data_IF_135944651842
#
_entry.id   IF_135944651842
#
_cell.length_a   1.000
_cell.length_b   1.000
_cell.length_c   1.000
_cell.angle_alpha   90.00
_cell.angle_beta   90.00
_cell.angle_gamma   90.00
#
_symmetry.space_group_name_H-M   'P 1'
#
loop_
_entity.id
_entity.type
_entity.pdbx_description
1 polymer ?
#
# COMPACT_ATOMS: atom_id res chain seq x y z
N UNK A 1 2.28 8.69 5.34
CA UNK A 1 2.44 8.30 4.17
C UNK A 1 1.73 9.91 3.50
N UNK A 2 0.65 10.84 3.69
CA UNK A 2 0.21 12.07 2.90
C UNK A 2 1.23 12.87 2.97
N UNK A 3 2.38 12.71 3.76
CA UNK A 3 3.82 14.11 3.55
C UNK A 3 4.56 13.75 2.90
N UNK A 4 5.09 12.58 3.43
CA UNK A 4 6.54 12.27 2.60
C UNK A 4 6.47 11.61 1.61
N UNK A 5 5.22 10.55 1.51
CA UNK A 5 5.43 9.96 -0.17
C UNK A 5 5.26 10.74 -1.36
N UNK A 6 4.65 11.43 -1.35
CA UNK A 6 4.03 12.96 -2.72
C UNK A 6 6.16 13.65 -2.64
N UNK A 7 6.47 13.62 -1.14
CA UNK A 7 7.99 14.09 -1.76
C UNK A 7 8.94 13.41 -2.62
N UNK A 8 9.16 12.15 -1.77
CA UNK A 8 9.32 11.24 -2.57
C UNK A 8 9.58 10.90 -4.09
N UNK A 9 7.92 11.12 -4.05
CA UNK A 9 8.04 11.02 -5.86
C UNK A 9 8.33 11.67 -6.60
N UNK A 10 8.16 13.23 -5.89
CA UNK A 10 8.86 14.41 -7.00
C UNK A 10 9.96 14.23 -7.21
N UNK A 11 10.97 14.26 -5.97
CA UNK A 11 11.94 14.42 -5.86
C UNK A 11 13.01 13.54 -6.80
N UNK A 12 12.32 12.15 -6.52
CA UNK A 12 13.27 10.85 -6.91
C UNK A 12 12.81 10.19 -8.14
N UNK A 13 11.25 9.85 -8.18
CA UNK A 13 10.41 8.69 -8.72
C UNK A 13 10.69 9.40 -9.79
N UNK A 14 9.78 10.64 -10.45
CA UNK A 14 9.48 11.66 -11.30
C UNK A 14 11.17 11.66 -11.93
N UNK A 15 11.69 11.39 -11.49
CA UNK A 15 13.28 12.33 -12.31
C UNK A 15 13.50 10.79 -12.53
N UNK A 16 13.21 9.59 -12.88
CA UNK A 16 13.96 8.38 -12.88
C UNK A 16 14.78 7.88 -12.02
N UNK A 17 15.09 8.40 -11.03
CA UNK A 17 16.08 8.10 -9.85
C UNK A 17 15.73 6.49 -9.01
N UNK A 18 14.77 6.45 -8.93
CA UNK A 18 14.11 5.39 -8.29
C UNK A 18 12.82 4.72 -8.57
N UNK A 19 12.54 3.44 -7.78
CA UNK A 19 11.59 3.11 -8.50
C UNK A 19 10.84 2.24 -7.25
N UNK A 20 9.79 3.09 -6.98
CA UNK A 20 8.86 3.24 -5.75
C UNK A 20 7.96 1.59 -6.04
N UNK A 21 8.34 1.19 -4.79
CA UNK A 21 7.71 -0.56 -4.52
C UNK A 21 7.11 -0.55 -3.10
N UNK A 22 5.26 -0.92 -3.79
CA UNK A 22 3.96 -1.05 -2.41
C UNK A 22 4.15 -2.40 -2.30
N UNK A 23 4.13 -2.61 -0.75
CA UNK A 23 4.59 -4.10 -0.50
C UNK A 23 2.82 -3.96 0.81
N UNK A 24 2.35 -4.75 0.81
CA UNK A 24 1.36 -5.15 1.42
C UNK A 24 1.52 -5.98 3.32
N UNK A 25 1.27 -5.08 3.83
CA UNK A 25 1.90 -5.76 5.43
C UNK A 25 0.53 -5.61 5.88
N UNK A 26 -0.47 -6.66 5.61
CA UNK A 26 -2.04 -6.79 5.95
C UNK A 26 -1.90 -7.75 7.49
N UNK A 27 -1.48 -7.20 8.67
CA UNK A 27 -1.61 -7.89 10.21
C UNK A 27 -2.72 -7.43 11.12
N UNK A 28 -3.44 -6.43 10.75
CA UNK A 28 -4.18 -5.74 11.71
C UNK A 28 -5.93 -6.26 11.44
N UNK A 29 -5.91 -7.78 11.50
CA UNK A 29 -7.50 -8.33 11.50
C UNK A 29 -7.46 -8.66 10.01
N UNK A 30 -9.12 -8.73 9.96
CA UNK A 30 -9.65 -9.40 8.47
C UNK A 30 -9.67 -8.09 7.47
N UNK A 31 -10.07 -7.07 8.02
CA UNK A 31 -10.88 -5.50 7.28
C UNK A 31 -9.58 -5.13 7.06
N UNK A 32 -8.01 -5.56 7.47
CA UNK A 32 -6.83 -5.16 6.65
C UNK A 32 -6.06 -6.30 5.60
N UNK A 33 -6.39 -6.80 5.96
CA UNK A 33 -6.43 -8.32 4.85
C UNK A 33 -7.22 -8.06 3.41
N UNK A 34 -8.61 -7.95 3.56
CA UNK A 34 -9.77 -7.62 2.66
C UNK A 34 -9.52 -6.09 1.89
N UNK A 35 -8.90 -4.65 3.01
CA UNK A 35 -8.29 -3.89 2.28
C UNK A 35 -7.29 -4.40 1.09
N UNK A 36 -6.32 -5.05 1.52
CA UNK A 36 -5.48 -4.98 1.08
C UNK A 36 -5.47 -5.94 -0.75
N UNK A 37 -6.20 -6.93 -0.19
CA UNK A 37 -7.32 -7.63 -1.82
C UNK A 37 -7.78 -6.95 -2.60
N UNK A 38 -8.10 -6.01 -1.93
CA UNK A 38 -9.58 -5.22 -3.21
C UNK A 38 -8.31 -3.55 -3.58
N UNK A 39 -7.22 -3.13 -2.95
CA UNK A 39 -6.59 -2.37 -3.81
C UNK A 39 -6.28 -3.09 -4.75
N UNK A 40 -5.25 -4.60 -4.88
CA UNK A 40 -5.09 -5.52 -5.73
C UNK A 40 -5.83 -5.58 -6.79
N UNK A 41 -7.05 -5.96 -6.51
CA UNK A 41 -8.37 -5.74 -7.49
C UNK A 41 -8.23 -4.14 -8.26
N UNK A 42 -8.22 -3.17 -7.69
CA UNK A 42 -8.24 -2.38 -8.19
C UNK A 42 -7.26 -1.79 -9.06
N UNK A 43 -5.86 -2.33 -8.80
CA UNK A 43 -4.78 -2.72 -10.11
C UNK A 43 -5.08 -3.38 -11.30
N UNK A 44 -6.14 -4.41 -11.27
CA UNK A 44 -6.30 -5.03 -12.30
C UNK A 44 -7.13 -4.03 -13.78
N UNK A 45 -7.48 -2.53 -12.85
CA UNK A 45 -7.76 -1.59 -13.43
C UNK A 45 -7.11 -0.60 -13.70
N UNK A 46 -5.72 -0.50 -13.15
CA UNK A 46 -5.29 0.70 -13.00
C UNK A 46 -5.44 1.56 -12.41
N UNK A 47 -6.13 1.19 -11.61
CA UNK A 47 -6.43 2.26 -10.07
C UNK A 47 -5.94 1.95 -8.90
N UNK A 48 -4.74 1.46 -8.86
CA UNK A 48 -3.85 0.87 -7.49
C UNK A 48 -3.87 2.01 -6.36
N UNK A 49 -3.45 2.88 -7.14
CA UNK A 49 -2.80 4.20 -6.40
C UNK A 49 -4.08 5.69 -5.64
N UNK A 50 -5.01 5.41 -6.86
CA UNK A 50 -6.53 5.93 -6.03
C UNK A 50 -7.25 5.45 -5.44
N UNK A 51 -7.66 3.58 -5.63
CA UNK A 51 -7.90 3.03 -4.52
C UNK A 51 -7.00 2.90 -3.36
N UNK A 52 -5.68 3.24 -3.01
CA UNK A 52 -5.13 3.01 -1.96
C UNK A 52 -5.73 4.09 -1.48
N UNK A 53 -5.16 5.67 -2.26
CA UNK A 53 -5.50 6.70 -1.33
C UNK A 53 -7.30 6.99 -0.53
N UNK A 54 -7.58 6.38 -1.35
CA UNK A 54 -9.39 6.21 -0.99
C UNK A 54 -9.15 5.36 0.53
N UNK A 55 -8.56 4.30 0.82
CA UNK A 55 -8.77 3.64 1.73
C UNK A 55 -8.08 4.58 2.95
N UNK A 56 -6.87 5.17 2.46
CA UNK A 56 -6.11 5.65 3.46
C UNK A 56 -6.75 7.24 4.23
N UNK A 57 -7.49 7.89 3.42
CA UNK A 57 -8.57 8.79 3.31
C UNK A 57 -9.56 7.85 4.15
N UNK A 58 -10.02 7.52 4.06
CA UNK A 58 -11.32 6.32 4.74
C UNK A 58 -10.65 6.28 6.21
N UNK A 59 -9.94 6.14 6.59
CA UNK A 59 -9.57 5.29 7.83
C UNK A 59 -10.38 5.79 8.70
N UNK A 60 -10.90 5.14 9.89
CA UNK A 60 -11.49 5.77 10.84
C UNK A 60 -11.53 5.27 12.28
N UNK A 61 -10.27 3.87 11.78
CA UNK A 61 -9.94 2.83 13.12
C UNK A 61 -9.79 1.58 12.74
N UNK A 62 -9.59 0.66 13.72
CA UNK A 62 -8.91 -0.99 13.54
C UNK A 62 -10.40 -1.53 13.42
N UNK A 63 -10.68 -2.39 12.43
CA UNK A 63 -12.13 -3.30 12.51
C UNK A 63 -13.08 -2.45 13.42
N UNK A 64 -12.96 -1.40 12.86
CA UNK A 64 -14.77 -0.50 12.86
C UNK A 64 -15.40 -0.48 11.68
N UNK A 65 -15.31 -1.80 10.66
CA UNK A 65 -16.19 -1.56 9.90
C UNK A 65 -16.21 -0.79 8.54
N UNK A 66 -15.13 0.16 8.41
CA UNK A 66 -15.03 0.85 7.79
C UNK A 66 -14.49 0.26 6.51
N UNK A 67 -13.98 -0.67 6.63
CA UNK A 67 -13.10 -1.49 5.38
C UNK A 67 -14.17 -3.11 5.34
N UNK A 68 -15.00 -3.25 5.75
CA UNK A 68 -16.21 -4.04 5.13
C UNK A 68 -16.52 -3.97 3.59
N UNK A 69 -16.19 -5.46 3.53
CA UNK A 69 -16.49 -5.93 2.10
C UNK A 69 -17.62 -4.79 1.14
N UNK A 70 -18.68 -4.41 1.93
CA UNK A 70 -19.26 -3.88 1.26
C UNK A 70 -19.04 -2.10 1.26
N UNK A 71 -18.78 -1.68 1.63
CA UNK A 71 -18.03 -0.51 1.74
C UNK A 71 -16.40 -0.38 0.79
N UNK A 72 -15.65 -1.51 0.99
CA UNK A 72 -14.97 -1.47 -0.13
C UNK A 72 -15.04 -1.73 -1.94
N UNK A 73 -16.47 -2.38 -1.67
CA UNK A 73 -17.19 -2.47 -3.24
C UNK A 73 -17.78 -0.85 -3.41
N UNK A 74 -18.47 -0.11 -2.30
CA UNK A 74 -18.71 1.35 -2.82
C UNK A 74 -17.93 2.10 -2.95
N UNK A 75 -16.28 2.19 -2.19
CA UNK A 75 -15.10 2.93 -2.65
C UNK A 75 -14.31 2.82 -4.63
N UNK A 76 -14.97 1.01 -4.63
CA UNK A 76 -14.76 0.79 -6.43
C UNK A 76 -15.48 1.86 -7.26
N UNK A 77 -17.20 1.32 -6.92
CA UNK A 77 -18.11 2.42 -7.42
C UNK A 77 -18.02 3.61 -7.53
N UNK A 78 -17.51 4.32 -6.26
CA UNK A 78 -17.18 5.94 -6.08
C UNK A 78 -15.95 6.66 -7.22
N UNK A 79 -14.98 5.86 -7.55
CA UNK A 79 -14.21 5.91 -8.56
C UNK A 79 -13.81 5.11 -9.85
N UNK A 80 -15.34 4.93 -10.27
CA UNK A 80 -15.72 4.43 -11.16
C UNK A 80 -14.75 3.31 -11.81
N UNK A 81 -14.71 2.09 -11.29
CA UNK A 81 -14.09 1.05 -11.23
C UNK A 81 -14.95 0.21 -12.12
N UNK A 82 -15.10 -0.47 -13.26
CA UNK A 82 -15.79 -1.67 -13.39
C UNK A 82 -16.29 -2.55 -12.34
N UNK A 83 -17.44 -2.34 -11.68
CA UNK A 83 -17.69 -3.04 -10.73
C UNK A 83 -18.10 -4.31 -10.22
N UNK A 84 -18.43 -5.01 -11.81
CA UNK A 84 -18.61 -6.42 -11.75
C UNK A 84 -17.59 -6.98 -11.76
N UNK A 85 -16.17 -6.94 -12.55
CA UNK A 85 -14.87 -7.40 -12.37
C UNK A 85 -14.32 -7.05 -10.92
N UNK A 86 -14.60 -5.92 -10.15
CA UNK A 86 -13.91 -5.54 -8.89
C UNK A 86 -14.97 -6.68 -7.82
N UNK A 87 -15.60 -6.89 -7.49
CA UNK A 87 -16.77 -7.40 -7.18
C UNK A 87 -16.03 -8.87 -7.18
N UNK A 88 -16.20 -9.50 -8.32
CA UNK A 88 -15.89 -10.92 -8.58
C UNK A 88 -14.71 -10.98 -8.47
N UNK A 89 -13.39 -10.32 -8.15
CA UNK A 89 -12.29 -10.13 -7.72
C UNK A 89 -12.43 -10.37 -6.43
N UNK A 90 -12.48 -8.93 -5.31
CA UNK A 90 -12.86 -9.44 -4.34
C UNK A 90 -13.25 -10.52 -3.51
N UNK A 91 -14.50 -10.49 -4.15
CA UNK A 91 -15.39 -12.10 -2.90
C UNK A 91 -14.84 -13.33 -3.74
N UNK A 92 -13.91 -13.83 -4.53
CA UNK A 92 -13.33 -14.70 -5.22
C UNK A 92 -11.88 -14.34 -4.25
N UNK A 93 -11.66 -13.52 -3.19
CA UNK A 93 -10.05 -13.38 -2.43
C UNK A 93 -8.89 -13.45 -3.49
N UNK A 94 -8.82 -13.39 -4.82
CA UNK A 94 -8.34 -13.40 -5.84
C UNK A 94 -6.77 -13.35 -5.41
N UNK A 95 -6.43 -12.47 -4.59
CA UNK A 95 -5.09 -11.89 -4.11
C UNK A 95 -4.58 -11.95 -3.09
N UNK A 96 -5.21 -13.10 -1.91
CA UNK A 96 -5.38 -13.48 -0.96
C UNK A 96 -3.94 -13.93 -0.78
N UNK A 97 -3.59 -14.82 -2.11
CA UNK A 97 -2.25 -15.58 -1.70
C UNK A 97 -0.60 -14.39 -1.99
N UNK A 98 -0.98 -13.29 -2.74
CA UNK A 98 0.21 -12.16 -2.77
C UNK A 98 -0.27 -11.53 -1.22
N UNK A 99 -1.27 -11.32 -0.56
CA UNK A 99 -1.03 -10.65 0.34
C UNK A 99 -0.52 -11.45 1.23
N UNK A 100 -0.67 -12.59 1.74
CA UNK A 100 0.59 -13.61 2.39
C UNK A 100 1.45 -13.56 1.98
N UNK A 101 1.68 -13.53 0.85
CA UNK A 101 3.39 -13.64 0.56
C UNK A 101 4.30 -12.29 0.87
N UNK A 102 3.72 -11.03 0.39
CA UNK A 102 4.27 -9.56 0.67
C UNK A 102 4.21 -9.81 2.06
N UNK A 103 3.51 -10.08 3.75
CA UNK A 103 3.42 -10.28 4.45
C UNK A 103 5.00 -11.16 5.07
N UNK A 104 4.52 -12.85 4.54
CA UNK A 104 6.04 -13.21 4.79
C UNK A 104 7.16 -12.78 4.31
N UNK A 105 7.57 -12.40 3.37
CA UNK A 105 8.26 -11.05 3.12
C UNK A 105 9.12 -10.25 4.14
N UNK A 106 7.92 -9.55 4.06
CA UNK A 106 8.28 -8.43 5.09
C UNK A 106 8.55 -8.89 6.26
N UNK A 107 8.16 -10.26 6.84
CA UNK A 107 8.33 -11.12 8.29
C UNK A 107 10.11 -11.49 7.90
N UNK A 108 10.33 -12.00 6.75
CA UNK A 108 11.84 -12.38 6.42
C UNK A 108 12.87 -11.24 6.93
N UNK A 109 12.14 -10.17 5.91
CA UNK A 109 13.21 -9.25 6.01
C UNK A 109 13.29 -8.77 7.67
N UNK A 110 12.89 -8.71 8.30
CA UNK A 110 12.30 -8.18 9.57
C UNK A 110 11.33 -6.90 9.88
N UNK A 111 10.42 -6.96 9.16
CA UNK A 111 9.89 -6.19 9.25
C UNK A 111 8.37 -6.33 10.21
N UNK A 112 8.13 -5.55 11.30
CA UNK A 112 6.97 -6.43 11.99
C UNK A 112 5.70 -4.88 11.97
N UNK A 113 6.22 -3.90 11.72
CA UNK A 113 5.55 -2.74 12.12
C UNK A 113 5.00 -1.85 10.59
N UNK A 114 4.08 -1.11 10.69
CA UNK A 114 3.73 -0.20 9.92
C UNK A 114 4.26 1.01 10.19
N UNK A 115 4.31 2.28 9.19
CA UNK A 115 4.85 1.97 8.32
C UNK A 115 6.19 1.43 8.31
N UNK A 116 6.90 0.84 7.16
CA UNK A 116 8.28 0.32 6.99
C UNK A 116 8.62 0.15 6.01
N UNK A 117 9.69 1.03 5.24
CA UNK A 117 10.82 1.13 4.49
C UNK A 117 11.83 0.53 4.04
N UNK A 118 11.92 0.00 2.83
CA UNK A 118 13.56 -0.72 2.57
C UNK A 118 14.09 0.66 1.35
N UNK A 119 15.54 1.07 1.36
CA UNK A 119 15.82 1.99 0.51
C UNK A 119 17.53 1.26 0.14
N UNK A 120 17.47 0.49 -0.39
CA UNK A 120 18.42 -0.66 -1.20
C UNK A 120 18.20 -1.63 0.12
N UNK A 121 19.35 -1.83 1.26
CA UNK A 121 19.25 -2.54 1.91
C UNK A 121 19.50 -2.06 3.13
N UNK A 122 18.92 -0.11 3.43
CA UNK A 122 18.49 0.42 4.58
C UNK A 122 17.26 0.08 5.25
N UNK A 123 17.00 -0.17 6.30
CA UNK A 123 15.40 -0.61 6.79
C UNK A 123 15.40 1.21 7.41
N UNK A 124 13.84 1.60 7.12
CA UNK A 124 13.58 2.96 8.18
C UNK A 124 12.38 2.40 8.32
N UNK A 125 12.27 2.57 9.73
CA UNK A 125 11.07 1.85 10.58
C UNK A 125 10.19 2.77 11.35
N UNK A 126 9.31 2.79 11.04
CA UNK A 126 8.07 3.98 11.33
C UNK A 126 7.87 5.12 10.44
N UNK A 127 7.12 5.92 11.10
CA UNK A 127 6.68 7.27 10.21
C UNK A 127 7.81 8.31 10.59
N UNK A 128 8.80 8.34 9.68
CA UNK A 128 9.71 9.25 10.08
C UNK A 128 10.11 10.59 8.81
N UNK A 129 10.40 11.43 9.15
CA UNK A 129 10.30 13.02 8.22
C UNK A 129 11.10 12.79 7.29
N UNK A 130 10.96 13.26 5.97
CA UNK A 130 11.43 13.12 4.73
C UNK A 130 12.57 13.51 4.88
N UNK A 131 13.67 14.46 5.42
CA UNK A 131 14.84 13.94 5.68
C UNK A 131 15.73 12.65 6.02
N UNK A 132 15.11 11.82 6.78
CA UNK A 132 15.57 10.35 6.68
C UNK A 132 15.54 9.62 5.92
N UNK A 133 14.54 9.82 4.76
CA UNK A 133 14.49 9.22 3.50
C UNK A 133 15.29 9.72 2.39
N UNK A 134 15.46 11.12 2.79
CA UNK A 134 16.46 11.86 1.28
C UNK A 134 18.00 11.09 2.29
N UNK A 135 18.06 11.61 2.60
CA UNK A 135 19.78 11.08 3.45
C UNK A 135 20.09 9.43 3.29
N UNK A 136 18.96 8.90 3.14
CA UNK A 136 19.17 7.00 2.79
C UNK A 136 19.45 7.01 1.34
N UNK A 137 18.01 7.73 0.66
CA UNK A 137 18.21 7.47 -1.15
C UNK A 137 19.57 8.20 -1.43
N UNK A 138 19.86 9.40 -0.94
CA UNK A 138 21.36 9.55 -1.81
C UNK A 138 22.55 9.10 -1.57
N UNK A 139 22.27 8.70 0.10
CA UNK A 139 23.61 7.51 0.15
C UNK A 139 23.55 6.33 -1.25
N UNK A 140 22.33 5.67 -1.08
CA UNK A 140 22.66 4.45 -2.52
C UNK A 140 22.51 5.07 -3.59
N UNK A 141 22.09 6.28 -3.82
CA UNK A 141 22.20 6.56 -5.33
C UNK A 141 23.85 7.01 -5.80
N UNK A 142 24.72 7.08 -4.52
CA UNK A 142 26.07 7.87 -4.43
C UNK A 142 27.17 6.04 -4.60
N UNK A 143 26.27 4.94 -4.82
CA UNK A 143 27.27 3.69 -4.86
C UNK A 143 27.42 3.40 -6.14
#
# INVERSE_FOLDING_TARGET
>A
FKEVVPQIIKDYVDTGKVKFVYKNLAFLGQESKDAANAALCAKEQNKFWEYHDKIYSSQSGENQGTFSITNLKKFAADLRLDTNKFNSCLDGQKYNSQVLADAAEAAKNGFQSTPSTAIGTVPIIGAQPYSQFKIAIDAELAK
#
